data_IF_282339534360
#
_entry.id   IF_282339534360
#
_cell.length_a   1.000
_cell.length_b   1.000
_cell.length_c   1.000
_cell.angle_alpha   90.00
_cell.angle_beta   90.00
_cell.angle_gamma   90.00
#
_symmetry.space_group_name_H-M   'P 1'
#
loop_
_entity.id
_entity.type
_entity.pdbx_description
1 polymer ?
#
# COMPACT_ATOMS: atom_id res chain seq x y z
N UNK A 1 -35.11 34.27 -33.11
CA UNK A 1 -36.22 35.19 -32.02
C UNK A 1 -37.43 35.45 -32.30
N UNK A 2 -38.07 35.08 -31.13
CA UNK A 2 -38.09 34.26 -29.68
C UNK A 2 -39.10 33.90 -29.83
N UNK A 3 -39.18 32.66 -29.26
CA UNK A 3 -40.77 31.62 -29.12
C UNK A 3 -41.34 32.50 -27.44
N UNK A 4 -42.60 32.00 -27.50
CA UNK A 4 -42.97 32.18 -25.91
C UNK A 4 -42.57 31.45 -24.87
N UNK A 5 -42.95 32.08 -23.84
CA UNK A 5 -43.45 30.87 -22.78
C UNK A 5 -44.33 31.64 -22.11
N UNK A 6 -45.16 30.39 -21.86
CA UNK A 6 -46.47 30.02 -20.69
C UNK A 6 -46.16 30.18 -19.65
N UNK A 7 -47.66 30.99 -18.94
CA UNK A 7 -48.08 31.21 -17.83
C UNK A 7 -48.72 30.35 -16.62
N UNK A 8 -48.45 30.91 -15.54
CA UNK A 8 -49.37 30.36 -14.38
C UNK A 8 -49.06 29.28 -13.50
N UNK A 9 -49.34 28.69 -12.32
CA UNK A 9 -49.77 29.67 -11.25
C UNK A 9 -50.00 28.97 -9.97
N UNK A 10 -49.79 29.33 -8.54
CA UNK A 10 -50.82 28.56 -7.38
C UNK A 10 -49.69 27.18 -6.94
N UNK A 11 -49.01 27.19 -5.66
CA UNK A 11 -50.25 27.81 -4.33
C UNK A 11 -50.60 26.33 -3.10
N UNK A 12 -50.00 25.57 -2.73
CA UNK A 12 -50.67 25.19 -1.39
C UNK A 12 -49.83 25.13 -0.32
N UNK A 13 -50.01 25.87 1.23
CA UNK A 13 -50.70 25.80 2.47
C UNK A 13 -49.79 24.51 3.07
N UNK A 14 -49.39 24.79 4.57
CA UNK A 14 -50.25 25.00 5.44
C UNK A 14 -50.28 24.29 6.39
N UNK A 15 -48.95 23.82 7.40
CA UNK A 15 -50.29 23.63 8.92
C UNK A 15 -50.40 22.58 9.00
N UNK A 16 -49.98 21.69 10.60
CA UNK A 16 -50.31 20.90 11.65
C UNK A 16 -49.61 21.32 12.64
N UNK A 17 -50.22 21.82 13.85
CA UNK A 17 -50.24 22.16 15.33
C UNK A 17 -50.92 21.12 15.81
N UNK A 18 -50.90 20.85 17.36
CA UNK A 18 -51.65 20.37 18.56
C UNK A 18 -51.26 18.85 18.63
N UNK A 19 -50.43 18.47 19.84
CA UNK A 19 -50.64 17.56 20.83
C UNK A 19 -50.85 18.50 22.79
N UNK A 20 -51.79 18.13 23.18
CA UNK A 20 -52.03 18.55 24.32
C UNK A 20 -51.62 17.66 25.59
N UNK A 21 -51.49 17.89 26.67
CA UNK A 21 -51.23 16.84 27.78
C UNK A 21 -51.64 16.67 29.16
N UNK A 22 -51.51 16.07 29.92
CA UNK A 22 -51.92 15.28 30.92
C UNK A 22 -52.70 14.31 31.34
N UNK A 23 -52.92 13.40 32.27
CA UNK A 23 -53.11 12.93 33.75
C UNK A 23 -51.98 11.60 34.06
N UNK A 24 -51.43 12.12 35.66
CA UNK A 24 -51.91 12.00 36.40
C UNK A 24 -52.05 10.39 37.07
N UNK A 25 -51.11 10.45 37.57
CA UNK A 25 -50.82 9.59 39.49
C UNK A 25 -51.75 8.25 39.70
N UNK A 26 -51.55 7.08 40.72
CA UNK A 26 -50.50 6.90 41.54
C UNK A 26 -50.79 5.40 41.95
N UNK A 27 -49.67 5.06 43.11
CA UNK A 27 -49.97 3.34 44.03
C UNK A 27 -48.63 2.93 43.68
N UNK A 28 -47.93 2.99 44.51
CA UNK A 28 -47.32 2.70 46.02
C UNK A 28 -47.55 0.78 46.36
N UNK A 29 -46.16 0.98 46.61
CA UNK A 29 -45.52 0.03 47.48
C UNK A 29 -45.08 -1.52 47.06
N UNK A 30 -43.99 -2.12 47.82
CA UNK A 30 -43.25 -3.04 48.43
C UNK A 30 -42.26 -3.68 47.52
N UNK A 31 -41.08 -2.96 48.16
CA UNK A 31 -40.04 -3.47 49.67
C UNK A 31 -38.95 -4.72 49.47
N UNK A 32 -37.37 -4.45 49.77
CA UNK A 32 -36.76 -5.82 49.75
C UNK A 32 -35.69 -5.96 48.89
N UNK A 33 -34.62 -5.40 49.20
CA UNK A 33 -33.17 -5.95 48.71
C UNK A 33 -32.73 -6.37 47.61
N UNK A 34 -31.90 -5.68 47.33
CA UNK A 34 -30.12 -6.37 47.02
C UNK A 34 -29.19 -4.92 46.67
N UNK A 35 -28.39 -4.43 47.74
CA UNK A 35 -27.22 -3.46 47.22
C UNK A 35 -26.46 -4.95 46.70
N UNK A 36 -26.52 -5.70 45.27
CA UNK A 36 -25.61 -5.99 44.40
C UNK A 36 -24.87 -4.60 43.99
N UNK A 37 -23.38 -4.76 44.80
CA UNK A 37 -22.01 -3.91 44.19
C UNK A 37 -21.82 -4.37 42.79
N UNK A 38 -22.65 -3.86 42.01
CA UNK A 38 -22.44 -3.84 40.38
C UNK A 38 -21.13 -2.80 40.28
N UNK A 39 -19.61 -3.00 40.58
CA UNK A 39 -18.82 -3.14 40.60
C UNK A 39 -18.81 -3.00 38.95
N UNK A 40 -18.50 -1.22 38.29
CA UNK A 40 -18.10 -1.34 36.67
C UNK A 40 -17.14 -1.75 36.60
N UNK A 41 -17.29 -3.02 35.87
CA UNK A 41 -16.03 -3.78 35.24
C UNK A 41 -15.86 -2.57 33.97
N UNK A 42 -15.20 -1.55 34.55
CA UNK A 42 -14.28 -0.33 33.81
C UNK A 42 -13.44 -1.83 32.97
N UNK A 43 -13.98 -2.85 31.85
CA UNK A 43 -12.60 -3.16 31.17
C UNK A 43 -11.79 -1.44 30.43
N UNK A 44 -10.82 -1.28 31.02
CA UNK A 44 -9.86 -0.35 30.70
C UNK A 44 -9.76 -1.46 29.09
N UNK A 45 -10.37 -0.83 28.50
CA UNK A 45 -10.00 -1.33 26.55
C UNK A 45 -8.47 -0.79 26.50
N UNK A 46 -7.34 -2.05 26.84
CA UNK A 46 -5.69 -1.52 26.40
C UNK A 46 -5.87 -0.82 25.00
N UNK A 47 -5.11 0.27 25.29
CA UNK A 47 -5.17 1.52 24.29
C UNK A 47 -5.02 0.57 22.76
N UNK A 48 -5.65 0.53 22.20
CA UNK A 48 -5.44 -0.86 20.86
C UNK A 48 -3.81 -0.10 20.24
N UNK A 49 -3.38 -1.53 20.81
CA UNK A 49 -1.78 -1.18 20.36
C UNK A 49 -1.24 -0.23 18.89
N UNK A 50 -1.08 1.23 19.07
CA UNK A 50 -0.71 1.25 17.59
C UNK A 50 0.11 0.42 16.54
N UNK A 51 -0.57 0.06 15.68
CA UNK A 51 -0.34 -1.32 14.83
C UNK A 51 1.26 -0.45 13.89
N UNK A 52 2.16 -1.44 14.45
CA UNK A 52 3.60 -0.98 13.81
C UNK A 52 3.35 -1.51 12.36
N UNK A 53 3.42 -0.69 11.25
CA UNK A 53 3.40 -1.07 10.25
C UNK A 53 5.11 -1.11 9.84
N UNK A 54 6.18 -1.03 10.03
CA UNK A 54 7.43 -0.96 9.89
C UNK A 54 7.84 -2.03 9.54
N UNK A 55 7.72 -3.36 10.39
CA UNK A 55 8.01 -4.64 9.79
C UNK A 55 7.41 -5.28 8.47
N UNK A 56 6.30 -4.65 8.32
CA UNK A 56 5.62 -4.72 6.60
C UNK A 56 6.56 -4.01 5.53
N UNK A 57 6.79 -2.80 6.28
CA UNK A 57 7.48 -1.67 5.06
C UNK A 57 9.08 -2.21 4.59
N UNK A 58 9.90 -2.34 5.96
CA UNK A 58 11.27 -2.51 5.98
C UNK A 58 11.84 -3.78 5.98
N UNK A 59 12.42 -4.09 5.18
CA UNK A 59 13.51 -5.08 4.69
C UNK A 59 14.61 -5.41 5.63
N UNK A 60 14.00 -6.67 6.51
CA UNK A 60 15.43 -6.94 7.38
C UNK A 60 16.63 -8.04 6.69
N UNK A 61 17.88 -7.27 7.09
CA UNK A 61 18.92 -8.08 7.35
C UNK A 61 18.58 -9.25 8.47
N UNK A 62 19.50 -10.68 8.39
CA UNK A 62 19.82 -11.46 9.59
C UNK A 62 21.22 -11.22 9.93
N UNK A 63 21.02 -11.05 10.93
CA UNK A 63 22.17 -10.69 11.75
C UNK A 63 23.09 -11.89 12.66
N UNK A 64 24.68 -11.66 13.00
CA UNK A 64 24.96 -12.47 13.36
C UNK A 64 25.27 -11.98 15.07
N UNK A 65 26.05 -13.12 15.99
CA UNK A 65 26.48 -12.40 17.08
C UNK A 65 26.67 -11.24 17.58
N UNK A 66 27.42 -9.94 16.95
CA UNK A 66 27.69 -9.07 16.62
C UNK A 66 26.78 -8.15 16.06
N UNK A 67 25.76 -8.38 15.49
CA UNK A 67 24.77 -7.15 15.02
C UNK A 67 25.25 -6.81 13.29
N UNK A 68 26.10 -7.76 13.08
CA UNK A 68 26.43 -7.65 11.28
C UNK A 68 25.84 -8.63 10.55
N UNK A 69 25.33 -7.78 9.75
CA UNK A 69 24.53 -8.68 8.37
C UNK A 69 25.06 -10.07 8.13
N UNK A 70 24.50 -11.15 7.70
CA UNK A 70 25.19 -12.13 7.40
C UNK A 70 25.02 -12.06 5.50
N UNK A 71 25.54 -12.10 4.61
CA UNK A 71 25.69 -11.92 3.47
C UNK A 71 24.90 -13.03 2.83
N UNK A 72 23.95 -12.84 2.06
CA UNK A 72 23.42 -13.94 1.66
C UNK A 72 22.06 -14.44 2.26
N UNK A 73 21.93 -14.59 3.59
CA UNK A 73 21.21 -15.00 4.32
C UNK A 73 20.04 -14.51 4.57
N UNK A 74 18.55 -15.19 3.58
CA UNK A 74 17.24 -14.71 3.51
C UNK A 74 16.88 -14.56 4.87
N UNK A 75 15.70 -13.80 5.14
CA UNK A 75 15.00 -13.33 6.21
C UNK A 75 13.91 -14.65 6.57
N UNK A 76 13.62 -15.24 5.49
CA UNK A 76 12.82 -16.64 5.33
C UNK A 76 13.65 -17.94 5.39
N UNK A 77 14.40 -18.08 5.61
CA UNK A 77 15.47 -19.02 5.84
C UNK A 77 15.84 -19.80 7.03
N UNK A 78 15.83 -20.79 8.11
CA UNK A 78 16.02 -21.49 9.28
C UNK A 78 17.09 -20.93 9.68
N UNK A 79 18.16 -20.78 8.98
CA UNK A 79 19.36 -20.00 9.74
C UNK A 79 18.87 -18.86 10.34
N UNK A 80 17.99 -17.45 10.04
CA UNK A 80 18.30 -16.40 10.08
C UNK A 80 17.17 -16.16 11.38
N UNK A 81 17.93 -16.66 12.69
CA UNK A 81 17.54 -16.20 14.10
C UNK A 81 17.44 -15.09 14.64
N UNK A 82 18.66 -14.15 14.11
CA UNK A 82 18.33 -13.00 14.79
C UNK A 82 18.33 -11.65 13.33
N UNK A 83 17.17 -10.95 13.67
CA UNK A 83 16.85 -9.68 12.11
C UNK A 83 16.62 -8.53 13.14
N UNK A 84 17.06 -7.38 11.83
CA UNK A 84 17.45 -6.24 12.19
C UNK A 84 17.14 -5.05 10.75
N UNK A 85 15.80 -4.44 10.88
CA UNK A 85 15.74 -3.58 9.70
C UNK A 85 16.50 -2.95 9.18
N UNK A 86 16.69 -2.69 7.75
CA UNK A 86 18.01 -2.23 7.15
C UNK A 86 17.41 -0.64 6.76
N UNK A 87 18.35 0.50 6.87
CA UNK A 87 18.59 1.57 6.88
C UNK A 87 18.89 1.88 5.29
N UNK A 88 19.05 3.05 4.84
CA UNK A 88 19.39 3.76 3.37
C UNK A 88 20.90 3.41 3.04
N UNK A 89 21.56 3.69 4.55
CA UNK A 89 22.97 3.51 4.44
C UNK A 89 23.51 2.46 4.41
N UNK A 90 22.69 1.03 4.77
CA UNK A 90 23.05 -0.31 5.30
C UNK A 90 23.57 -1.13 3.92
N UNK A 91 24.68 -1.69 4.58
CA UNK A 91 25.15 -2.69 3.31
C UNK A 91 23.92 -3.75 3.57
N UNK A 92 23.67 -3.97 2.00
CA UNK A 92 22.62 -4.90 2.05
C UNK A 92 23.22 -6.80 1.59
N UNK A 93 22.30 -7.40 2.78
CA UNK A 93 22.85 -9.08 2.06
C UNK A 93 22.02 -9.62 1.57
N UNK A 94 21.17 -8.58 0.70
CA UNK A 94 20.71 -9.71 -0.66
C UNK A 94 19.57 -8.43 -1.10
N UNK A 95 19.33 -8.75 -2.63
CA UNK A 95 18.32 -7.54 -3.33
C UNK A 95 17.31 -8.25 -4.05
N UNK A 96 16.22 -7.45 -3.61
CA UNK A 96 14.83 -8.31 -4.49
C UNK A 96 14.88 -7.62 -5.85
N UNK A 97 14.65 -8.80 -6.82
CA UNK A 97 14.30 -8.88 -8.32
C UNK A 97 12.71 -9.18 -8.83
N UNK A 98 12.73 -8.42 -10.06
CA UNK A 98 11.27 -8.98 -10.00
C UNK A 98 11.49 -10.37 -10.85
N UNK A 99 10.51 -11.03 -10.89
CA UNK A 99 10.63 -12.50 -11.84
C UNK A 99 10.93 -11.93 -13.33
N UNK A 100 11.79 -12.55 -14.03
CA UNK A 100 11.97 -12.62 -15.62
C UNK A 100 10.84 -13.09 -16.63
N UNK A 101 10.16 -12.59 -17.09
CA UNK A 101 9.11 -13.71 -18.48
C UNK A 101 10.26 -14.80 -18.47
N UNK A 102 9.53 -16.29 -18.64
CA UNK A 102 10.36 -17.40 -19.18
C UNK A 102 10.69 -17.75 -20.00
N UNK A 103 10.53 -16.83 -21.44
CA UNK A 103 11.20 -16.39 -22.22
C UNK A 103 12.67 -16.20 -22.29
N UNK A 104 12.86 -15.34 -21.49
CA UNK A 104 14.29 -14.50 -21.25
C UNK A 104 14.93 -15.08 -19.43
N UNK A 105 14.50 -15.68 -18.69
CA UNK A 105 15.14 -16.27 -17.65
C UNK A 105 16.56 -16.48 -17.73
N UNK A 106 16.38 -17.43 -18.75
CA UNK A 106 18.33 -17.82 -18.95
C UNK A 106 18.93 -16.89 -19.04
N UNK A 107 18.52 -15.61 -20.08
CA UNK A 107 19.40 -14.24 -20.14
C UNK A 107 19.75 -13.23 -19.48
N UNK A 108 18.66 -13.38 -18.49
CA UNK A 108 18.32 -12.22 -17.73
C UNK A 108 17.36 -12.76 -16.34
N UNK A 109 18.26 -13.44 -15.62
CA UNK A 109 18.02 -14.04 -14.28
C UNK A 109 17.65 -13.80 -12.81
N UNK A 110 18.10 -12.01 -13.12
CA UNK A 110 17.41 -10.92 -11.95
C UNK A 110 16.14 -10.55 -12.90
N UNK A 111 15.96 -10.67 -14.21
CA UNK A 111 14.74 -9.64 -14.40
C UNK A 111 15.10 -8.26 -15.17
N UNK A 112 14.09 -7.80 -14.48
CA UNK A 112 14.26 -6.01 -15.35
C UNK A 112 14.18 -4.94 -14.08
N UNK A 113 13.47 -5.51 -12.95
CA UNK A 113 13.53 -4.38 -11.53
C UNK A 113 14.31 -5.06 -10.47
N UNK A 114 14.81 -4.33 -9.88
CA UNK A 114 15.26 -4.23 -8.46
C UNK A 114 14.50 -3.48 -7.70
N UNK A 115 14.38 -4.22 -6.25
CA UNK A 115 13.74 -2.93 -5.72
C UNK A 115 13.97 -3.15 -4.05
N UNK A 116 14.16 -2.01 -3.48
CA UNK A 116 14.68 -1.95 -1.83
C UNK A 116 13.82 -1.49 -1.45
N UNK A 117 13.51 -2.38 0.09
CA UNK A 117 12.52 -1.26 1.19
C UNK A 117 12.98 -0.76 2.22
N UNK A 118 13.90 0.04 2.31
CA UNK A 118 14.77 0.87 3.34
C UNK A 118 14.64 1.70 4.02
N UNK A 119 14.84 1.91 5.45
CA UNK A 119 14.20 3.32 6.33
C UNK A 119 15.23 4.36 5.79
N UNK A 120 14.66 4.91 5.66
CA UNK A 120 15.48 6.79 5.97
C UNK A 120 15.53 7.84 6.20
N UNK A 121 15.95 8.88 6.46
CA UNK A 121 15.78 9.99 6.52
C UNK A 121 15.57 10.91 5.46
N UNK A 122 14.52 11.58 5.09
CA UNK A 122 14.37 12.54 3.54
C UNK A 122 13.45 13.57 4.00
N UNK A 123 14.21 14.51 4.00
CA UNK A 123 13.41 16.03 4.22
C UNK A 123 13.32 16.30 5.58
N UNK A 124 14.22 15.69 6.13
CA UNK A 124 14.17 15.60 7.84
C UNK A 124 13.06 14.88 8.63
N UNK A 125 12.50 14.02 7.44
CA UNK A 125 11.63 12.44 8.03
C UNK A 125 11.94 11.42 8.39
N UNK A 126 11.52 10.85 9.06
CA UNK A 126 11.34 9.17 8.75
C UNK A 126 10.47 8.67 7.85
N UNK A 127 10.83 8.22 6.62
CA UNK A 127 10.35 7.51 6.07
C UNK A 127 11.00 6.05 5.52
N UNK A 128 10.13 5.20 4.78
CA UNK A 128 10.90 4.24 3.93
C UNK A 128 10.52 4.77 2.35
N UNK A 129 11.44 3.80 1.92
CA UNK A 129 12.44 4.57 0.30
C UNK A 129 11.82 2.72 0.22
N UNK A 130 11.16 3.00 -0.95
CA UNK A 130 10.50 1.54 -1.50
C UNK A 130 11.36 2.00 -3.37
N UNK A 131 12.50 1.48 -3.68
CA UNK A 131 13.43 1.82 -4.81
C UNK A 131 12.86 0.78 -6.30
N UNK A 132 13.12 1.13 -7.11
CA UNK A 132 12.52 0.52 -8.61
C UNK A 132 13.60 1.00 -9.31
N UNK A 133 14.35 0.25 -9.15
CA UNK A 133 15.97 0.24 -10.13
C UNK A 133 15.85 -0.40 -11.32
N UNK A 134 16.00 -0.20 -12.82
CA UNK A 134 15.83 -0.72 -13.91
C UNK A 134 17.06 -1.14 -14.48
N UNK A 135 17.05 -2.46 -14.87
CA UNK A 135 18.39 -2.94 -15.56
C UNK A 135 17.95 -3.37 -17.19
N UNK A 136 19.12 -3.81 -17.41
CA UNK A 136 19.15 -4.55 -18.95
C UNK A 136 18.98 -3.50 -20.37
N UNK A 137 19.04 -3.19 -21.20
CA UNK A 137 18.93 -2.27 -22.57
C UNK A 137 19.76 -1.16 -22.55
N UNK A 138 21.26 -1.23 -21.77
CA UNK A 138 22.19 0.07 -21.55
C UNK A 138 22.37 0.45 -19.82
N UNK A 139 21.25 -0.16 -19.35
CA UNK A 139 20.86 0.18 -17.89
C UNK A 139 21.59 -0.91 -17.13
N UNK A 140 22.42 -0.64 -16.02
CA UNK A 140 22.87 -1.32 -14.78
C UNK A 140 22.01 -1.27 -13.62
N UNK A 141 21.84 -1.85 -12.98
CA UNK A 141 21.27 -2.16 -11.22
C UNK A 141 22.49 -1.79 -10.38
N UNK A 142 21.74 -0.62 -9.54
CA UNK A 142 22.76 -0.23 -8.30
C UNK A 142 23.48 1.06 -8.67
N UNK A 143 22.79 1.74 -9.79
CA UNK A 143 23.06 2.74 -10.54
C UNK A 143 21.93 3.75 -10.71
N UNK A 144 21.08 4.71 -10.17
CA UNK A 144 20.43 5.50 -10.18
C UNK A 144 20.19 5.87 -11.39
N UNK A 145 19.50 5.91 -12.36
CA UNK A 145 19.36 6.41 -13.63
C UNK A 145 17.80 7.12 -14.32
N UNK A 146 17.30 8.09 -13.38
CA UNK A 146 15.89 8.82 -13.20
C UNK A 146 15.19 8.82 -14.80
N UNK A 147 16.64 9.18 -15.73
CA UNK A 147 15.62 9.66 -16.93
C UNK A 147 15.58 8.39 -18.11
N UNK A 148 15.64 7.34 -17.32
CA UNK A 148 15.58 6.09 -18.31
C UNK A 148 14.58 5.03 -17.14
N UNK A 149 13.63 5.52 -16.11
CA UNK A 149 12.67 4.57 -15.76
C UNK A 149 12.90 4.37 -14.50
N UNK A 150 14.05 4.63 -13.43
CA UNK A 150 14.30 4.68 -12.36
C UNK A 150 13.15 5.13 -11.13
N UNK A 151 12.86 4.89 -10.64
CA UNK A 151 11.91 5.24 -9.57
C UNK A 151 11.73 4.96 -7.98
N UNK A 152 10.65 5.65 -7.55
CA UNK A 152 10.95 4.62 -5.72
C UNK A 152 9.17 5.37 -5.65
N UNK A 153 8.69 4.48 -4.56
CA UNK A 153 7.63 5.51 -3.34
C UNK A 153 8.76 5.93 -1.75
N UNK A 154 8.00 6.89 -1.96
CA UNK A 154 8.65 7.31 -0.44
C UNK A 154 7.12 6.94 0.25
N UNK A 155 7.37 6.21 1.75
CA UNK A 155 6.45 6.21 2.31
C UNK A 155 6.70 6.36 3.68
N UNK A 156 5.64 7.37 4.38
CA UNK A 156 5.72 7.77 5.76
C UNK A 156 4.63 6.83 6.87
N UNK A 157 5.07 6.89 7.66
CA UNK A 157 4.32 6.54 8.84
C UNK A 157 3.66 7.42 9.58
N UNK A 158 2.63 8.28 9.21
CA UNK A 158 2.11 9.14 9.94
C UNK A 158 1.31 9.34 11.51
N UNK A 159 2.70 9.74 12.24
CA UNK A 159 2.12 9.87 13.86
C UNK A 159 0.78 10.65 14.20
N UNK A 160 0.06 11.09 13.23
CA UNK A 160 -1.32 11.76 13.76
C UNK A 160 -2.44 10.82 13.83
N UNK A 161 -2.49 9.55 13.02
CA UNK A 161 -3.35 8.65 13.15
C UNK A 161 -2.43 7.18 13.00
N UNK A 162 -1.34 6.98 12.78
CA UNK A 162 -1.26 5.68 12.77
C UNK A 162 -0.85 5.29 11.32
N UNK A 163 -1.48 5.50 10.39
CA UNK A 163 -1.86 4.83 9.22
C UNK A 163 -0.46 5.28 8.35
N UNK A 164 0.32 4.47 6.93
CA UNK A 164 1.08 4.52 6.44
C UNK A 164 0.94 4.99 5.09
N UNK A 165 1.56 5.53 4.09
CA UNK A 165 1.00 6.39 3.15
C UNK A 165 2.18 6.59 2.32
N UNK A 166 2.09 6.40 0.89
CA UNK A 166 2.90 6.61 -0.06
C UNK A 166 2.77 8.40 -0.23
N UNK A 167 4.22 8.91 0.34
CA UNK A 167 4.08 10.14 -0.06
C UNK A 167 4.49 11.44 -1.32
N UNK A 168 5.02 10.39 -2.13
CA UNK A 168 5.47 10.38 -3.19
C UNK A 168 6.15 9.52 -4.16
N UNK A 169 5.63 9.59 -5.30
CA UNK A 169 6.34 8.66 -6.35
C UNK A 169 6.68 8.93 -7.28
N UNK A 170 7.68 8.14 -7.96
CA UNK A 170 8.13 8.41 -9.19
C UNK A 170 8.27 6.84 -10.30
N UNK A 171 7.96 7.22 -11.26
CA UNK A 171 8.17 6.41 -12.73
C UNK A 171 9.49 7.30 -13.43
N UNK A 172 10.77 7.25 -13.66
CA UNK A 172 11.43 7.72 -13.78
C UNK A 172 11.37 9.87 -14.15
N UNK A 173 11.29 10.00 -14.88
CA UNK A 173 11.49 11.66 -15.47
C UNK A 173 10.18 11.98 -14.90
N UNK A 174 9.15 11.51 -14.17
CA UNK A 174 8.11 11.61 -14.21
C UNK A 174 7.88 11.22 -12.30
N UNK A 175 7.30 12.19 -11.05
CA UNK A 175 7.41 11.82 -10.04
C UNK A 175 6.12 13.19 -9.94
N UNK A 176 5.61 12.99 -8.45
CA UNK A 176 4.65 13.60 -7.85
C UNK A 176 4.10 13.25 -7.20
N UNK A 177 4.29 14.48 -5.79
CA UNK A 177 3.58 14.63 -4.50
C UNK A 177 1.96 14.00 -3.97
N UNK A 178 2.02 12.62 -3.53
CA UNK A 178 0.32 12.84 -3.32
C UNK A 178 -0.02 13.20 -1.79
N UNK A 179 -0.79 14.24 -2.30
CA UNK A 179 -1.07 15.34 -1.02
C UNK A 179 -2.48 15.31 -1.08
N UNK A 180 -2.66 15.91 0.21
CA UNK A 180 -4.57 15.16 0.71
C UNK A 180 -4.60 16.66 1.18
N UNK A 181 -6.25 16.62 1.54
CA UNK A 181 -6.91 18.19 1.84
C UNK A 181 -6.21 18.80 2.71
N UNK A 182 -5.47 18.46 3.83
CA UNK A 182 -4.88 18.47 5.17
C UNK A 182 -3.56 19.72 4.73
N UNK A 183 -2.94 19.56 3.78
CA UNK A 183 -1.83 20.20 2.83
C UNK A 183 -2.23 22.13 2.16
N UNK A 184 -3.33 22.63 2.81
CA UNK A 184 -3.44 23.58 3.69
C UNK A 184 -2.58 24.82 4.32
N UNK A 185 -2.56 23.36 5.41
CA UNK A 185 -2.18 24.03 6.70
C UNK A 185 -0.76 23.90 6.90
N UNK A 186 -0.21 23.88 5.69
CA UNK A 186 1.87 23.89 5.63
C UNK A 186 2.06 22.48 4.83
N UNK A 187 3.37 23.12 4.72
CA UNK A 187 3.97 21.51 3.83
C UNK A 187 4.15 20.28 4.93
N UNK A 188 3.94 20.46 6.16
CA UNK A 188 3.73 19.29 6.48
C UNK A 188 2.14 18.53 6.60
N UNK A 189 1.48 19.70 6.51
CA UNK A 189 -0.22 19.50 6.05
C UNK A 189 -0.16 18.31 5.34
N UNK A 190 -1.14 17.56 5.42
CA UNK A 190 -1.78 17.04 3.99
C UNK A 190 -0.91 15.53 3.72
N UNK A 191 0.27 15.08 4.60
CA UNK A 191 0.85 13.96 3.72
C UNK A 191 0.22 12.30 4.09
N UNK A 192 -1.44 12.72 4.05
CA UNK A 192 -1.78 11.01 4.13
C UNK A 192 -2.21 10.98 2.88
N UNK A 193 -1.35 10.89 2.11
CA UNK A 193 -0.91 10.93 0.52
C UNK A 193 -1.77 9.60 0.16
N UNK A 194 -0.96 8.70 -0.67
CA UNK A 194 -2.42 7.09 -1.13
C UNK A 194 -2.00 6.35 0.02
N UNK A 195 -3.09 6.27 0.58
CA UNK A 195 -2.93 5.38 1.53
C UNK A 195 -2.75 3.61 1.38
N UNK A 196 -1.92 2.93 2.27
CA UNK A 196 -1.53 1.73 2.52
C UNK A 196 -2.30 0.70 3.06
N UNK A 197 -2.32 1.38 4.62
CA UNK A 197 -3.13 0.78 5.55
C UNK A 197 -3.20 1.83 7.08
N UNK A 198 -3.97 1.39 7.65
CA UNK A 198 -4.24 2.53 8.30
C UNK A 198 -4.74 1.26 9.42
N UNK A 199 -4.91 1.98 11.35
CA UNK A 199 -5.46 1.49 11.99
C UNK A 199 -6.80 1.43 11.65
N UNK A 200 -7.51 0.18 12.23
CA UNK A 200 -9.01 -0.10 12.20
C UNK A 200 -9.93 -1.09 12.42
N UNK A 201 -10.64 -1.34 12.65
CA UNK A 201 -11.65 -2.93 12.78
C UNK A 201 -11.65 -3.41 11.20
N UNK A 202 -11.69 -4.83 10.95
CA UNK A 202 -11.42 -5.39 9.99
C UNK A 202 -12.98 -5.79 9.92
N UNK A 203 -13.34 -5.93 8.36
CA UNK A 203 -15.29 -6.00 8.15
C UNK A 203 -15.22 -7.90 8.46
N UNK A 204 -16.66 -8.31 7.89
CA UNK A 204 -16.31 -9.92 7.74
C UNK A 204 -16.09 -10.53 7.37
N UNK A 205 -15.30 -10.10 6.32
CA UNK A 205 -14.28 -10.75 5.04
C UNK A 205 -13.02 -10.54 5.67
N UNK A 206 -12.58 -9.62 6.78
CA UNK A 206 -11.04 -9.53 7.16
C UNK A 206 -10.78 -8.34 6.74
N UNK A 207 -10.99 -7.39 5.45
CA UNK A 207 -10.81 -6.10 4.93
C UNK A 207 -11.23 -5.20 5.65
N UNK A 208 -10.26 -4.11 5.98
CA UNK A 208 -10.32 -2.92 6.57
C UNK A 208 -10.39 -1.85 5.18
N UNK A 209 -11.63 -1.14 5.05
CA UNK A 209 -11.75 0.32 3.71
C UNK A 209 -11.97 1.17 4.72
N UNK A 210 -11.51 2.59 3.34
CA UNK A 210 -11.27 3.93 3.92
C UNK A 210 -11.54 4.73 2.63
N UNK A 211 -12.13 5.58 2.44
CA UNK A 211 -11.70 6.51 1.04
C UNK A 211 -10.73 7.24 1.41
N UNK A 212 -9.62 7.14 0.36
CA UNK A 212 -8.40 8.33 0.77
C UNK A 212 -8.57 9.30 -0.32
N UNK A 213 -8.37 10.65 0.18
CA UNK A 213 -8.63 11.75 -0.90
C UNK A 213 -7.30 12.14 -1.45
N UNK A 214 -6.91 12.44 -1.83
CA UNK A 214 -5.68 12.41 -2.86
C UNK A 214 -5.55 13.12 -4.15
N UNK A 215 -4.56 13.90 -4.12
CA UNK A 215 -4.14 14.55 -5.69
C UNK A 215 -2.54 14.70 -5.97
N UNK A 216 -1.87 14.33 -6.85
CA UNK A 216 -0.75 14.47 -7.17
C UNK A 216 -0.43 16.37 -7.30
N UNK A 217 0.97 16.55 -6.59
CA UNK A 217 1.10 18.04 -6.92
C UNK A 217 2.97 18.04 -7.70
N UNK A 218 2.89 18.96 -7.98
CA UNK A 218 4.07 19.24 -8.42
C UNK A 218 5.32 19.43 -7.18
N UNK A 219 5.22 20.09 -6.10
CA UNK A 219 5.67 19.72 -5.20
C UNK A 219 5.34 19.86 -3.60
N UNK A 220 5.92 19.55 -2.89
CA UNK A 220 5.20 19.64 -1.05
C UNK A 220 4.91 20.57 -0.95
N UNK A 221 5.11 21.83 -1.05
CA UNK A 221 4.09 22.77 -0.97
C UNK A 221 2.94 23.09 -1.80
N UNK A 222 3.19 22.67 -2.85
CA UNK A 222 2.04 22.91 -3.67
C UNK A 222 0.83 21.78 -2.74
N UNK A 223 -0.66 22.53 -2.74
CA UNK A 223 -1.62 22.08 -2.26
C UNK A 223 -2.85 22.56 -3.55
N UNK A 224 -3.59 21.24 -4.21
CA UNK A 224 -4.64 21.54 -5.32
C UNK A 224 -5.84 22.18 -4.83
N UNK A 225 -6.19 22.76 -5.56
CA UNK A 225 -7.74 23.04 -5.22
C UNK A 225 -8.77 22.11 -4.91
N UNK A 226 -8.69 20.93 -5.56
CA UNK A 226 -9.30 19.92 -5.14
C UNK A 226 -8.56 18.59 -4.95
N UNK A 227 -9.52 17.42 -4.30
CA UNK A 227 -9.11 16.15 -4.26
C UNK A 227 -10.11 14.83 -4.45
N UNK A 228 -9.23 13.83 -5.28
CA UNK A 228 -10.06 12.67 -6.10
C UNK A 228 -10.75 11.94 -4.97
N UNK A 229 -11.51 11.08 -4.79
CA UNK A 229 -11.99 9.89 -3.93
C UNK A 229 -11.48 9.00 -4.44
N UNK A 230 -10.41 8.25 -3.66
CA UNK A 230 -10.24 6.59 -3.84
C UNK A 230 -10.66 5.62 -2.59
N UNK A 231 -11.41 4.48 -3.49
CA UNK A 231 -11.12 3.48 -2.67
C UNK A 231 -10.37 2.76 -2.33
N UNK A 232 -9.39 2.65 -0.66
CA UNK A 232 -8.55 1.83 -0.47
C UNK A 232 -9.16 1.28 0.48
N UNK A 233 -8.44 -0.41 0.29
CA UNK A 233 -8.96 -1.03 1.35
C UNK A 233 -7.50 -2.03 1.71
N UNK A 234 -7.80 -2.86 2.75
CA UNK A 234 -6.19 -3.77 3.03
C UNK A 234 -6.89 -4.79 3.82
N UNK A 235 -5.80 -5.82 4.13
CA UNK A 235 -5.81 -6.51 5.29
C UNK A 235 -4.84 -7.38 5.64
N UNK A 236 -4.32 -8.19 6.44
CA UNK A 236 -2.89 -8.66 6.54
C UNK A 236 -3.78 -9.82 6.78
N UNK A 237 -2.96 -10.95 6.23
CA UNK A 237 -2.99 -12.09 5.83
C UNK A 237 -1.64 -13.19 6.00
N UNK A 238 -1.69 -14.49 6.46
CA UNK A 238 -0.50 -15.20 6.57
C UNK A 238 -0.82 -15.98 5.29
N UNK A 239 0.10 -15.61 4.32
CA UNK A 239 -0.01 -16.42 3.14
C UNK A 239 1.19 -17.18 2.39
N UNK A 240 1.41 -17.90 1.69
CA UNK A 240 2.55 -18.48 1.12
C UNK A 240 2.92 -17.68 -0.05
N UNK A 241 4.19 -17.32 -0.05
CA UNK A 241 4.86 -16.40 -1.19
C UNK A 241 5.78 -17.31 -1.46
N UNK A 242 5.79 -17.25 -2.91
CA UNK A 242 6.95 -18.20 -3.88
C UNK A 242 7.91 -17.14 -3.62
N UNK A 243 9.67 -17.87 -3.42
CA UNK A 243 10.18 -17.30 -4.12
C UNK A 243 11.64 -18.14 -4.60
N UNK A 244 12.79 -17.43 -5.42
CA UNK A 244 13.42 -18.11 -6.18
C UNK A 244 14.91 -17.04 -6.10
N UNK A 245 16.00 -17.38 -6.36
CA UNK A 245 17.25 -16.86 -6.10
C UNK A 245 18.02 -17.26 -7.82
N UNK A 246 18.95 -15.58 -7.66
CA UNK A 246 19.71 -15.72 -9.10
C UNK A 246 20.60 -16.97 -9.02
N UNK A 247 20.76 -18.31 -8.36
CA UNK A 247 22.01 -19.20 -8.34
C UNK A 247 20.70 -20.45 -8.63
N UNK A 248 19.75 -20.15 -8.17
CA UNK A 248 18.55 -21.43 -8.78
C UNK A 248 17.70 -22.23 -7.39
N UNK A 249 18.49 -21.16 -6.57
CA UNK A 249 17.44 -21.72 -5.04
C UNK A 249 16.17 -21.34 -5.45
N UNK A 250 14.77 -22.04 -4.49
CA UNK A 250 13.61 -21.65 -4.87
C UNK A 250 12.94 -22.54 -3.70
N UNK A 251 12.02 -21.51 -2.90
CA UNK A 251 11.18 -22.71 -2.39
C UNK A 251 9.58 -21.43 -2.51
N UNK A 252 8.66 -21.76 -0.84
CA UNK A 252 7.71 -21.03 -0.51
C UNK A 252 8.29 -20.16 1.08
N UNK A 253 7.64 -19.87 1.47
CA UNK A 253 7.65 -18.97 2.62
C UNK A 253 6.36 -19.05 3.54
N UNK A 254 5.78 -18.79 4.44
CA UNK A 254 4.36 -18.51 5.01
C UNK A 254 4.75 -17.16 5.68
N UNK A 255 4.29 -16.06 5.16
CA UNK A 255 4.55 -14.59 5.54
C UNK A 255 3.59 -13.73 6.06
N UNK A 256 3.81 -13.10 7.16
CA UNK A 256 2.34 -11.98 7.36
C UNK A 256 2.55 -11.11 6.29
N UNK A 257 1.72 -11.01 5.89
CA UNK A 257 1.37 -9.86 4.81
C UNK A 257 -0.06 -8.83 4.38
N UNK A 258 0.40 -7.84 4.41
CA UNK A 258 -0.07 -6.89 3.90
C UNK A 258 -0.59 -6.56 2.68
N UNK A 259 -1.80 -6.68 2.30
CA UNK A 259 -2.53 -6.80 1.20
C UNK A 259 -3.51 -5.72 0.92
N UNK A 260 -3.33 -4.43 -0.25
CA UNK A 260 -3.60 -3.29 0.14
C UNK A 260 -3.93 -3.17 -1.23
N UNK A 261 -5.23 -2.45 -1.45
CA UNK A 261 -6.01 -2.50 -2.69
C UNK A 261 -6.28 -0.91 -2.88
N UNK A 262 -6.22 -0.16 -3.79
CA UNK A 262 -6.30 1.21 -4.03
C UNK A 262 -7.00 1.35 -5.73
N UNK A 263 -8.53 1.45 -5.60
CA UNK A 263 -9.31 1.51 -6.70
C UNK A 263 -9.25 3.20 -6.97
N UNK A 264 -9.37 3.30 -8.47
CA UNK A 264 -8.87 4.22 -8.85
C UNK A 264 -10.41 5.50 -8.65
N UNK A 265 -11.13 5.38 -8.05
CA UNK A 265 -12.77 5.81 -7.91
C UNK A 265 -13.11 5.71 -6.48
N UNK A 266 -14.06 6.56 -6.08
CA UNK A 266 -14.88 6.53 -4.20
C UNK A 266 -15.96 6.01 -5.33
N UNK A 267 -15.95 4.86 -5.46
CA UNK A 267 -17.37 3.93 -5.55
C UNK A 267 -17.32 2.25 -5.47
N UNK A 268 -18.64 1.95 -5.59
CA UNK A 268 -18.60 0.25 -5.46
C UNK A 268 -17.23 -0.26 -6.38
N UNK A 269 -16.42 -1.40 -6.22
CA UNK A 269 -15.29 -1.96 -6.50
C UNK A 269 -15.97 -2.35 -8.10
N UNK A 270 -16.82 -2.97 -8.19
CA UNK A 270 -17.66 -3.40 -10.21
C UNK A 270 -17.49 -2.18 -11.11
N UNK A 271 -17.51 -0.84 -10.66
CA UNK A 271 -17.56 0.53 -10.79
C UNK A 271 -16.43 1.20 -11.16
N UNK A 272 -15.36 0.91 -9.98
CA UNK A 272 -14.46 1.51 -10.72
C UNK A 272 -13.52 1.22 -11.86
N UNK A 273 -12.39 2.31 -12.39
CA UNK A 273 -11.79 2.43 -13.07
C UNK A 273 -10.76 1.35 -13.90
N UNK A 274 -9.68 1.33 -12.82
CA UNK A 274 -8.51 0.85 -12.13
C UNK A 274 -8.68 0.58 -10.93
N UNK A 275 -7.77 -0.53 -10.66
CA UNK A 275 -7.19 -1.24 -9.47
C UNK A 275 -5.71 -0.96 -9.63
N UNK A 276 -5.17 -0.70 -8.59
CA UNK A 276 -3.36 -0.90 -7.78
C UNK A 276 -3.72 -1.74 -6.52
N UNK A 277 -3.02 -2.96 -6.93
CA UNK A 277 -2.87 -3.85 -5.88
C UNK A 277 -1.46 -4.15 -5.11
N UNK A 278 -0.98 -3.94 -4.40
CA UNK A 278 0.34 -4.20 -3.37
C UNK A 278 0.22 -5.41 -2.19
N UNK A 279 1.62 -5.85 -2.18
CA UNK A 279 2.00 -6.39 -1.39
C UNK A 279 3.07 -6.29 -0.18
N UNK A 280 2.87 -6.34 0.81
CA UNK A 280 3.90 -5.99 1.97
C UNK A 280 3.91 -6.91 3.05
N UNK A 281 5.20 -7.77 2.46
CA UNK A 281 5.55 -8.71 3.48
C UNK A 281 5.94 -8.54 4.42
N UNK A 282 5.81 -9.22 6.11
CA UNK A 282 6.97 -8.85 7.19
C UNK A 282 8.02 -9.18 6.65
N UNK A 283 9.41 -8.02 6.99
CA UNK A 283 10.74 -8.34 7.31
C UNK A 283 10.82 -8.51 5.63
N UNK A 284 10.00 -7.86 4.90
CA UNK A 284 10.35 -8.30 3.32
C UNK A 284 10.18 -6.55 2.39
N UNK A 285 9.53 -6.09 2.87
CA UNK A 285 9.03 -4.90 2.65
C UNK A 285 8.11 -4.86 1.34
N UNK A 286 7.62 -4.56 0.39
CA UNK A 286 7.07 -4.31 -1.08
C UNK A 286 7.60 -5.57 -2.13
N UNK A 287 6.44 -7.09 -2.05
CA UNK A 287 7.04 -7.63 -2.65
C UNK A 287 6.28 -7.95 -3.87
N UNK A 288 5.14 -7.26 -4.08
CA UNK A 288 4.67 -7.14 -5.41
C UNK A 288 3.51 -6.16 -5.63
N UNK A 289 3.74 -5.57 -6.97
CA UNK A 289 2.47 -4.68 -7.38
C UNK A 289 1.70 -5.44 -8.50
N UNK A 290 0.34 -5.20 -8.75
CA UNK A 290 -0.55 -5.30 -9.65
C UNK A 290 -1.68 -3.66 -10.30
N UNK A 291 -1.17 -3.97 -11.68
CA UNK A 291 -2.44 -3.09 -11.98
C UNK A 291 -3.54 -4.04 -12.93
N UNK A 292 -4.51 -3.36 -12.22
CA UNK A 292 -5.83 -4.40 -13.19
C UNK A 292 -6.43 -2.90 -13.75
N UNK A 293 -7.16 -3.26 -14.68
CA UNK A 293 -8.15 -2.56 -15.42
C UNK A 293 -9.65 -2.99 -15.76
N UNK A 294 -10.09 -2.06 -15.53
CA UNK A 294 -11.63 -2.90 -15.81
C UNK A 294 -12.33 -2.19 -16.90
N UNK A 295 -12.57 -4.06 -17.66
CA UNK A 295 -12.82 -3.89 -19.28
C UNK A 295 -14.73 -2.83 -19.96
N UNK A 296 -14.91 -2.61 -18.76
CA UNK A 296 -16.15 -1.84 -18.84
C UNK A 296 -15.71 0.01 -19.07
N UNK A 297 -14.82 0.11 -18.65
CA UNK A 297 -14.35 1.75 -18.44
C UNK A 297 -12.76 1.76 -19.09
N UNK A 298 -12.40 1.08 -19.11
CA UNK A 298 -10.90 1.42 -20.01
C UNK A 298 -10.92 2.12 -21.17
N UNK A 299 -9.71 2.63 -21.34
CA UNK A 299 -9.74 3.18 -23.01
C UNK A 299 -8.62 2.53 -23.77
N UNK A 300 -8.17 1.58 -23.15
CA UNK A 300 -6.59 0.87 -23.68
C UNK A 300 -7.55 0.06 -24.69
N UNK A 301 -6.69 0.09 -25.94
CA UNK A 301 -7.72 -0.70 -26.93
C UNK A 301 -7.32 -2.19 -27.38
N UNK A 302 -6.03 -2.45 -26.84
CA UNK A 302 -4.59 -3.22 -26.51
C UNK A 302 -5.27 -4.08 -25.26
N UNK A 303 -6.20 -4.27 -24.26
CA UNK A 303 -6.18 -4.41 -22.87
C UNK A 303 -6.20 -5.66 -23.04
N UNK A 304 -6.88 -6.70 -23.33
CA UNK A 304 -7.25 -8.14 -23.52
C UNK A 304 -5.49 -8.50 -24.16
N UNK A 305 -4.98 -8.28 -24.86
CA UNK A 305 -4.04 -8.72 -25.59
C UNK A 305 -2.73 -8.02 -24.85
N UNK A 306 -2.45 -6.96 -24.09
CA UNK A 306 -1.86 -7.00 -22.71
C UNK A 306 -2.10 -7.99 -21.82
N UNK A 307 -2.89 -8.24 -21.32
CA UNK A 307 -2.96 -9.43 -20.64
C UNK A 307 -2.82 -10.41 -20.17
N UNK A 308 -3.12 -11.28 -21.94
CA UNK A 308 -2.76 -12.58 -22.41
C UNK A 308 -1.62 -12.40 -22.08
N UNK A 309 -0.63 -10.99 -22.68
CA UNK A 309 0.69 -11.28 -22.79
C UNK A 309 1.31 -11.49 -21.51
N UNK A 310 0.69 -10.95 -20.17
CA UNK A 310 1.25 -10.73 -19.07
C UNK A 310 1.32 -12.16 -18.33
N UNK A 311 -0.20 -12.72 -18.78
CA UNK A 311 0.01 -14.21 -18.29
C UNK A 311 0.64 -15.21 -19.27
N UNK A 312 0.88 -14.90 -20.45
CA UNK A 312 1.51 -16.01 -21.19
C UNK A 312 3.38 -15.79 -20.87
N UNK A 313 3.58 -14.43 -20.27
CA UNK A 313 5.51 -14.32 -19.90
C UNK A 313 5.51 -15.54 -18.80
N UNK A 314 4.63 -15.27 -17.27
CA UNK A 314 4.71 -16.15 -16.35
C UNK A 314 5.30 -15.76 -15.36
N UNK A 315 5.77 -14.13 -15.53
CA UNK A 315 6.88 -13.49 -14.90
C UNK A 315 5.73 -12.84 -13.59
N UNK A 316 4.66 -13.64 -13.33
CA UNK A 316 3.41 -13.29 -11.80
C UNK A 316 3.42 -14.84 -11.41
N UNK A 317 4.04 -15.45 -10.79
CA UNK A 317 3.61 -16.50 -9.88
C UNK A 317 2.03 -16.15 -9.19
N UNK A 318 1.38 -17.00 -9.42
CA UNK A 318 0.39 -17.29 -8.21
C UNK A 318 0.70 -17.00 -6.53
N UNK A 319 -0.46 -16.56 -6.00
CA UNK A 319 -0.08 -15.90 -4.51
C UNK A 319 -1.66 -15.28 -4.25
N UNK A 320 -1.71 -15.80 -2.85
CA UNK A 320 -2.91 -15.67 -1.98
C UNK A 320 -3.10 -14.15 -2.76
N UNK A 321 -4.49 -13.76 -2.54
CA UNK A 321 -5.05 -12.27 -3.40
C UNK A 321 -4.55 -11.84 -4.37
N UNK A 322 -4.61 -12.55 -5.13
CA UNK A 322 -3.75 -12.36 -6.65
C UNK A 322 -4.90 -12.41 -7.61
N UNK A 323 -6.04 -12.99 -7.73
CA UNK A 323 -6.94 -13.22 -8.04
C UNK A 323 -7.79 -11.61 -8.97
N UNK A 324 -8.68 -11.75 -9.94
CA UNK A 324 -10.08 -10.78 -10.33
C UNK A 324 -10.21 -10.19 -8.80
N UNK A 325 -10.39 -8.60 -9.19
CA UNK A 325 -11.29 -8.27 -8.16
C UNK A 325 -12.66 -8.50 -8.45
N UNK A 326 -13.89 -8.65 -7.39
CA UNK A 326 -15.32 -8.69 -7.45
C UNK A 326 -15.58 -8.02 -8.55
N UNK A 327 -16.91 -9.00 -8.79
CA UNK A 327 -17.56 -8.02 -9.86
C UNK A 327 -17.43 -8.19 -11.13
N UNK A 328 -16.53 -8.98 -11.34
CA UNK A 328 -15.52 -8.98 -12.88
C UNK A 328 -15.61 -8.17 -13.66
N UNK A 329 -15.06 -8.23 -15.11
CA UNK A 329 -14.93 -7.54 -15.59
C UNK A 329 -13.34 -7.02 -15.75
N UNK A 330 -12.44 -7.24 -15.01
CA UNK A 330 -11.10 -7.02 -14.59
C UNK A 330 -9.87 -7.66 -15.42
N UNK A 331 -9.28 -7.27 -16.41
CA UNK A 331 -8.03 -7.55 -16.95
C UNK A 331 -6.53 -7.38 -16.68
N UNK A 332 -5.93 -8.03 -15.81
CA UNK A 332 -4.36 -7.78 -15.26
C UNK A 332 -3.70 -7.26 -16.20
N UNK A 333 -2.98 -6.20 -16.04
CA UNK A 333 -2.56 -5.11 -17.69
C UNK A 333 -1.14 -5.21 -17.22
N UNK A 334 -0.79 -5.28 -15.69
CA UNK A 334 0.94 -5.32 -15.25
C UNK A 334 0.91 -6.14 -13.68
N UNK A 335 1.72 -6.57 -13.54
CA UNK A 335 1.91 -7.38 -12.53
C UNK A 335 3.64 -7.93 -12.36
N UNK A 336 4.68 -6.93 -11.22
CA UNK A 336 6.09 -7.01 -11.14
C UNK A 336 6.16 -7.61 -9.16
N UNK A 337 6.59 -8.84 -9.23
CA UNK A 337 7.13 -9.84 -8.19
C UNK A 337 8.31 -9.82 -7.88
N UNK A 338 8.41 -8.96 -6.75
CA UNK A 338 10.09 -9.33 -6.37
C UNK A 338 10.53 -10.00 -5.06
N UNK A 339 10.22 -11.43 -5.56
CA UNK A 339 10.63 -12.22 -4.91
C UNK A 339 12.01 -13.32 -5.16
N UNK A 340 12.83 -12.85 -6.17
CA UNK A 340 13.46 -13.29 -7.24
C UNK A 340 14.83 -12.38 -6.14
N UNK A 341 15.55 -13.03 -5.51
CA UNK A 341 16.50 -12.64 -4.77
C UNK A 341 18.17 -12.74 -5.06
N UNK A 342 18.43 -11.64 -5.50
CA UNK A 342 20.11 -11.61 -5.87
C UNK A 342 20.92 -11.60 -4.27
N UNK A 343 21.74 -12.55 -3.90
CA UNK A 343 22.12 -12.54 -3.05
C UNK A 343 23.84 -11.98 -2.70
N UNK A 344 24.34 -11.36 -1.84
CA UNK A 344 25.47 -10.57 -2.02
C UNK A 344 26.42 -11.62 -1.20
N UNK A 345 27.83 -11.68 -1.63
CA UNK A 345 28.62 -12.39 -1.21
C UNK A 345 30.10 -11.98 -0.19
N UNK A 346 30.42 -12.82 0.56
CA UNK A 346 30.96 -12.59 1.04
C UNK A 346 32.19 -11.69 0.70
N UNK A 347 32.34 -10.11 1.46
CA UNK A 347 33.18 -9.35 1.07
C UNK A 347 32.78 -8.72 -0.03
N UNK A 348 31.76 -8.20 -0.90
CA UNK A 348 31.19 -8.02 -1.59
C UNK A 348 29.50 -7.63 -1.34
N UNK A 349 29.17 -6.95 -0.42
CA UNK A 349 27.94 -6.18 -0.16
C UNK A 349 27.37 -5.79 -1.32
N UNK A 350 25.79 -5.61 -1.22
CA UNK A 350 24.89 -5.04 -2.31
C UNK A 350 24.83 -3.54 -1.52
N UNK A 351 24.32 -2.65 -2.28
CA UNK A 351 24.04 -1.12 -1.95
C UNK A 351 23.11 -0.65 -2.44
N UNK A 352 21.92 0.19 -0.97
CA UNK A 352 20.70 0.81 -1.73
C UNK A 352 21.02 1.65 -2.75
N UNK A 353 20.44 1.74 -3.59
CA UNK A 353 19.99 3.03 -4.99
C UNK A 353 20.47 4.40 -3.87
N UNK A 354 21.07 5.00 -4.27
CA UNK A 354 21.40 6.52 -3.90
C UNK A 354 19.84 7.45 -4.35
N UNK A 355 19.12 7.15 -3.72
CA UNK A 355 17.80 7.71 -4.26
C UNK A 355 16.72 7.37 -3.32
N UNK A 356 16.07 8.54 -2.94
CA UNK A 356 15.97 10.22 -3.62
C UNK A 356 17.25 10.62 -3.16
N UNK A 357 17.34 11.98 -3.90
CA UNK A 357 18.52 12.61 -3.69
C UNK A 357 18.43 13.85 -2.19
N UNK A 358 19.54 13.38 -1.45
CA UNK A 358 19.29 13.77 0.05
C UNK A 358 19.20 12.86 1.22
N UNK A 359 18.63 11.89 0.60
CA UNK A 359 17.98 10.62 1.75
C UNK A 359 19.23 10.23 2.77
N UNK A 360 19.23 9.61 3.72
CA UNK A 360 19.95 9.35 4.53
C UNK A 360 19.91 7.82 5.58
#
# INVERSE_FOLDING_TARGET
MTARPFAARLSCLRSLEFMPARIAHAIRAFAFAASALVAPLLAFSAPARAQDWVPFLVQVACVDARGAPVPGLLPVEPGCTRRRPLGFSDALPYRKHDWPAVAIAARRPEGFQASDSLRATWLGRDVVIQSMDFGGDGRSFGVFDGTHGDAAHVIRIAPEDGGAYIIYTGDGRHGGWMRSPGCARGPDGGMQGWLLAAPGRPGPDGWVERIARLRMAPSIEACPPAFDGSLTRWRIARIAIPWRDTTGGRGEAMIDTIVTEHYGRAVPIPQSTHLERIWFARDLGMIRWERWENRGFSRRQNLDEAAARLDASQRCPPIAFGDPPPGGGWARVDCRTWTNFERARPGQPLHGMPWPEGAR
#
